data_IF_846288048602
#
_entry.id   IF_846288048602
#
_cell.length_a   1.000
_cell.length_b   1.000
_cell.length_c   1.000
_cell.angle_alpha   90.00
_cell.angle_beta   90.00
_cell.angle_gamma   90.00
#
_symmetry.space_group_name_H-M   'P 1'
#
loop_
_entity.id
_entity.type
_entity.pdbx_description
1 polymer ?
#
# COMPACT_ATOMS: atom_id res chain seq x y z
N UNK A 1 31.71 -24.45 -12.12
CA UNK A 1 30.74 -23.56 -12.34
C UNK A 1 30.38 -23.44 -10.75
N UNK A 2 30.41 -21.99 -10.31
CA UNK A 2 29.34 -21.72 -9.20
C UNK A 2 28.10 -21.80 -9.47
N UNK A 3 27.23 -22.50 -9.34
CA UNK A 3 25.54 -22.05 -9.30
C UNK A 3 25.02 -20.15 -9.01
N UNK A 4 24.49 -20.06 -9.91
CA UNK A 4 23.85 -18.72 -9.42
C UNK A 4 23.52 -18.99 -8.42
N UNK A 5 23.12 -18.16 -6.73
CA UNK A 5 22.25 -18.56 -5.83
C UNK A 5 21.13 -18.28 -6.44
N UNK A 6 19.97 -19.06 -5.86
CA UNK A 6 18.45 -18.91 -5.94
C UNK A 6 18.47 -17.85 -5.13
N UNK A 7 17.58 -16.61 -6.09
CA UNK A 7 17.20 -15.41 -5.17
C UNK A 7 16.19 -15.57 -4.36
N UNK A 8 15.77 -15.51 -3.01
CA UNK A 8 15.10 -15.77 -1.93
C UNK A 8 13.66 -15.11 -2.23
N UNK A 9 14.37 -13.77 -1.84
CA UNK A 9 13.22 -12.41 -1.81
C UNK A 9 13.79 -11.73 -3.10
N UNK A 10 12.63 -11.18 -3.92
CA UNK A 10 12.69 -9.98 -4.24
C UNK A 10 11.88 -8.92 -4.09
N UNK A 11 12.69 -7.89 -3.44
CA UNK A 11 11.92 -6.58 -2.87
C UNK A 11 11.42 -5.61 -4.45
N UNK A 12 10.47 -5.14 -4.25
CA UNK A 12 9.64 -4.08 -5.30
C UNK A 12 9.48 -3.04 -5.04
N UNK A 13 10.08 -2.04 -5.83
CA UNK A 13 9.64 -0.39 -5.40
C UNK A 13 8.62 -0.05 -6.12
N UNK A 14 7.64 0.54 -6.63
CA UNK A 14 7.07 1.15 -7.79
C UNK A 14 7.39 2.89 -7.51
N UNK A 15 8.14 3.35 -8.55
CA UNK A 15 8.20 4.72 -8.55
C UNK A 15 8.09 5.86 -9.13
N UNK A 16 7.43 6.82 -9.10
CA UNK A 16 6.87 7.49 -10.31
C UNK A 16 7.26 9.22 -9.31
N UNK A 17 8.08 9.86 -9.81
CA UNK A 17 9.33 11.38 -9.48
C UNK A 17 9.00 11.04 -8.23
N UNK A 18 9.50 10.51 -7.64
CA UNK A 18 10.28 10.32 -5.96
C UNK A 18 11.43 10.66 -5.57
N UNK A 19 12.03 11.14 -6.57
CA UNK A 19 13.75 12.11 -6.29
C UNK A 19 14.14 12.61 -5.00
N UNK A 20 12.51 12.99 -4.20
CA UNK A 20 12.86 13.36 -2.85
C UNK A 20 13.10 12.49 -2.00
N UNK A 21 12.78 11.29 -1.96
CA UNK A 21 12.52 10.18 -1.02
C UNK A 21 13.05 9.26 -1.26
N UNK A 22 12.93 8.25 -2.60
CA UNK A 22 13.71 7.31 -3.17
C UNK A 22 15.21 7.03 -2.69
N UNK A 23 15.68 8.37 -2.45
CA UNK A 23 17.36 8.01 -1.87
C UNK A 23 17.32 7.35 -0.41
N UNK A 24 16.42 7.78 0.18
CA UNK A 24 16.02 7.17 1.80
C UNK A 24 15.65 5.93 2.32
N UNK A 25 14.84 5.84 0.74
CA UNK A 25 14.14 4.20 1.14
C UNK A 25 15.72 3.46 0.76
N UNK A 26 16.14 3.68 -0.18
CA UNK A 26 17.67 2.84 -1.18
C UNK A 26 18.86 2.59 0.33
N UNK A 27 18.71 3.37 0.45
CA UNK A 27 19.41 3.68 2.02
C UNK A 27 19.31 2.65 2.99
N UNK A 28 17.99 2.66 3.35
CA UNK A 28 17.07 1.86 4.36
C UNK A 28 17.70 0.39 3.58
N UNK A 29 17.45 0.38 2.59
CA UNK A 29 17.68 -0.99 1.89
C UNK A 29 18.99 -1.63 2.12
N UNK A 30 19.94 -0.80 1.57
CA UNK A 30 21.17 -0.96 1.49
C UNK A 30 21.35 -1.81 2.84
N UNK A 31 21.16 -1.10 3.81
CA UNK A 31 21.82 -1.19 5.30
C UNK A 31 20.80 -2.71 6.02
N UNK A 32 19.93 -2.80 5.13
CA UNK A 32 19.35 -4.13 5.44
C UNK A 32 20.66 -5.62 5.42
N UNK A 33 20.60 -6.69 6.60
CA UNK A 33 21.13 -7.70 6.37
C UNK A 33 20.46 -8.97 6.93
N UNK A 34 20.70 -9.66 5.45
CA UNK A 34 19.97 -10.96 5.44
C UNK A 34 20.90 -11.76 4.94
N UNK A 35 21.27 -13.46 5.34
CA UNK A 35 22.39 -14.12 4.84
C UNK A 35 21.59 -14.91 3.32
N UNK A 36 20.32 -15.03 3.32
CA UNK A 36 19.71 -15.35 1.97
C UNK A 36 19.81 -14.51 0.83
N UNK A 37 20.04 -15.18 -0.18
CA UNK A 37 20.27 -14.32 -1.57
C UNK A 37 18.87 -13.17 -2.12
N UNK A 38 19.14 -12.18 -1.79
CA UNK A 38 17.66 -10.98 -2.42
C UNK A 38 18.33 -10.37 -3.34
N UNK A 39 17.36 -9.64 -3.71
CA UNK A 39 17.12 -8.35 -4.77
C UNK A 39 16.32 -7.37 -4.81
N UNK A 40 16.77 -6.17 -5.24
CA UNK A 40 16.10 -4.73 -5.18
C UNK A 40 15.88 -4.67 -6.72
N UNK A 41 14.37 -4.39 -7.01
CA UNK A 41 13.48 -4.00 -8.46
C UNK A 41 12.78 -2.82 -7.93
N UNK A 42 13.58 -1.70 -8.65
CA UNK A 42 12.82 -0.02 -8.70
C UNK A 42 11.86 -0.12 -10.28
N UNK A 43 10.88 -0.27 -9.88
CA UNK A 43 9.45 -0.27 -11.31
C UNK A 43 9.57 0.93 -11.62
N UNK A 44 10.06 2.22 -12.65
CA UNK A 44 10.10 3.33 -12.62
C UNK A 44 8.69 3.36 -13.81
N UNK A 45 7.75 4.00 -12.97
CA UNK A 45 6.07 4.36 -13.82
C UNK A 45 6.50 5.31 -14.71
N UNK A 46 7.45 5.81 -15.38
CA UNK A 46 7.90 7.04 -16.37
C UNK A 46 7.77 8.40 -15.33
N UNK A 47 9.22 8.49 -14.35
CA UNK A 47 9.42 10.04 -14.17
C UNK A 47 10.02 10.44 -14.98
N UNK A 48 9.95 11.93 -14.71
CA UNK A 48 10.45 12.94 -15.09
C UNK A 48 11.37 13.42 -14.04
N UNK A 49 11.54 13.06 -13.55
CA UNK A 49 12.39 14.05 -12.33
C UNK A 49 13.87 13.42 -12.60
N UNK A 50 14.41 13.22 -11.17
CA UNK A 50 15.63 12.98 -11.08
C UNK A 50 15.88 11.03 -10.14
N UNK A 51 14.57 10.64 -10.62
CA UNK A 51 14.26 9.59 -9.81
C UNK A 51 15.21 8.12 -10.42
N UNK A 52 15.24 7.97 -11.55
CA UNK A 52 15.58 6.92 -11.82
C UNK A 52 17.81 7.34 -12.58
N UNK A 53 17.75 8.32 -12.19
CA UNK A 53 19.43 8.71 -11.76
C UNK A 53 19.44 8.56 -10.46
N UNK A 54 19.21 8.73 -9.45
CA UNK A 54 19.20 8.45 -8.04
C UNK A 54 19.34 6.57 -7.91
N UNK A 55 18.38 5.81 -8.55
CA UNK A 55 18.71 4.20 -8.84
C UNK A 55 19.98 4.18 -9.54
N UNK A 56 20.29 4.65 -10.30
CA UNK A 56 22.01 4.38 -10.68
C UNK A 56 22.97 4.61 -10.11
N UNK A 57 22.73 5.39 -9.41
CA UNK A 57 23.84 5.81 -8.30
C UNK A 57 24.02 4.97 -7.44
N UNK A 58 22.95 4.24 -6.98
CA UNK A 58 22.92 3.07 -5.92
C UNK A 58 23.23 1.76 -6.14
N UNK A 59 23.30 1.37 -7.81
CA UNK A 59 24.20 0.23 -8.07
C UNK A 59 25.29 -0.40 -7.40
N UNK A 60 26.45 -0.13 -7.04
CA UNK A 60 27.37 -0.11 -6.24
C UNK A 60 26.90 0.18 -4.62
N UNK A 61 25.76 0.17 -4.18
CA UNK A 61 25.86 0.20 -2.64
C UNK A 61 24.74 -1.13 -2.31
N UNK A 62 23.64 -1.35 -3.59
CA UNK A 62 22.49 -2.23 -3.55
C UNK A 62 23.37 -3.52 -4.56
N UNK A 63 23.66 -4.55 -3.49
CA UNK A 63 24.09 -5.60 -5.11
C UNK A 63 22.36 -6.38 -5.42
N UNK A 64 22.49 -6.74 -6.59
CA UNK A 64 21.43 -6.86 -7.53
C UNK A 64 20.07 -5.93 -7.59
N UNK A 65 20.58 -4.24 -7.41
CA UNK A 65 19.76 -3.74 -7.89
C UNK A 65 19.52 -3.13 -9.25
N UNK A 66 18.38 -3.37 -9.61
CA UNK A 66 17.73 -3.31 -11.20
C UNK A 66 16.26 -2.34 -11.22
N UNK A 67 16.85 -1.21 -12.08
CA UNK A 67 15.59 -0.44 -12.50
C UNK A 67 14.89 -0.79 -13.62
N UNK A 68 13.66 -1.14 -13.63
CA UNK A 68 12.95 -1.81 -14.88
C UNK A 68 11.83 -0.09 -15.26
N UNK A 69 11.59 -0.72 -16.84
CA UNK A 69 10.76 0.46 -17.06
C UNK A 69 9.40 -0.15 -17.31
N UNK A 70 8.40 0.63 -16.51
CA UNK A 70 6.96 0.44 -16.25
C UNK A 70 6.08 1.52 -17.09
N UNK A 71 7.13 2.34 -17.63
CA UNK A 71 5.90 3.72 -18.71
C UNK A 71 4.61 3.73 -19.25
N UNK A 72 4.97 2.42 -19.84
CA UNK A 72 4.20 2.17 -20.87
C UNK A 72 2.45 1.97 -20.63
N UNK A 73 2.30 2.43 -19.23
CA UNK A 73 0.57 2.33 -18.31
C UNK A 73 0.79 3.08 -17.16
N UNK A 74 0.24 4.21 -17.16
CA UNK A 74 0.38 4.68 -15.70
C UNK A 74 -0.30 3.73 -15.08
N UNK A 75 -0.39 3.77 -13.12
CA UNK A 75 -0.91 3.60 -11.92
C UNK A 75 0.64 2.48 -11.06
N UNK A 76 0.54 2.88 -9.87
CA UNK A 76 1.00 2.27 -9.10
C UNK A 76 0.81 0.51 -9.43
N UNK A 77 -0.17 0.03 -9.02
CA UNK A 77 -0.90 -1.26 -9.32
C UNK A 77 0.23 -1.83 -10.67
N UNK A 78 0.08 -1.00 -11.72
CA UNK A 78 1.10 -1.47 -13.15
C UNK A 78 2.44 -1.68 -13.12
N UNK A 79 3.20 -0.69 -12.29
CA UNK A 79 4.35 -0.97 -12.28
C UNK A 79 4.46 -2.12 -10.90
N UNK A 80 4.14 -2.29 -10.01
CA UNK A 80 4.43 -3.00 -8.67
C UNK A 80 4.19 -4.90 -9.84
N UNK A 81 3.78 -4.87 -10.52
CA UNK A 81 3.26 -5.84 -11.59
C UNK A 81 4.05 -5.95 -12.79
N UNK A 82 4.42 -5.16 -13.19
CA UNK A 82 5.96 -5.33 -14.09
C UNK A 82 7.19 -5.35 -12.95
N UNK A 83 7.42 -4.84 -12.31
CA UNK A 83 8.66 -5.37 -10.95
C UNK A 83 8.89 -6.88 -10.44
N UNK A 84 6.93 -6.93 -10.27
CA UNK A 84 6.91 -9.02 -10.34
C UNK A 84 7.39 -9.68 -11.19
N UNK A 85 7.18 -9.73 -12.47
CA UNK A 85 7.42 -9.86 -13.61
C UNK A 85 8.80 -9.96 -13.82
N UNK A 86 9.76 -8.97 -13.54
CA UNK A 86 11.10 -8.78 -13.64
C UNK A 86 11.86 -9.40 -12.39
N UNK A 87 10.94 -9.63 -11.35
CA UNK A 87 11.59 -10.67 -10.42
C UNK A 87 11.90 -12.25 -10.14
N UNK A 88 12.76 -12.64 -9.92
CA UNK A 88 13.61 -13.81 -9.63
C UNK A 88 13.54 -14.70 -8.54
N UNK A 89 13.06 -13.76 -8.01
CA UNK A 89 13.16 -14.49 -6.13
C UNK A 89 11.82 -15.22 -6.14
N UNK A 90 12.03 -16.62 -5.36
CA UNK A 90 10.34 -17.34 -5.31
C UNK A 90 9.68 -16.58 -4.40
N UNK A 91 9.82 -15.45 -3.86
CA UNK A 91 8.63 -14.33 -2.81
C UNK A 91 8.95 -13.19 -3.13
N UNK A 92 8.12 -12.57 -3.24
CA UNK A 92 8.14 -11.22 -3.60
C UNK A 92 7.54 -10.35 -2.74
N UNK A 93 8.66 -8.91 -2.15
CA UNK A 93 7.98 -8.34 -1.00
C UNK A 93 7.89 -6.62 -1.36
N UNK A 94 6.93 -6.16 -1.19
CA UNK A 94 6.28 -4.41 -1.84
C UNK A 94 6.74 -3.55 -0.83
N UNK A 95 7.55 -2.16 -1.14
CA UNK A 95 7.77 -1.19 -0.30
C UNK A 95 7.43 -0.06 -1.50
N UNK A 96 6.74 1.26 -0.53
CA UNK A 96 7.00 2.36 -1.56
C UNK A 96 8.02 3.09 -1.69
N UNK A 97 8.36 3.92 -2.48
CA UNK A 97 9.74 4.59 -2.86
C UNK A 97 9.77 5.70 -2.01
N UNK A 98 8.56 6.17 -1.19
CA UNK A 98 8.49 7.29 -0.27
C UNK A 98 8.34 6.88 1.07
N UNK A 99 8.66 5.78 1.23
CA UNK A 99 8.69 5.19 3.02
C UNK A 99 9.91 4.70 2.91
N UNK A 100 10.29 4.47 4.69
CA UNK A 100 11.24 3.61 5.18
C UNK A 100 11.29 2.24 5.38
N UNK A 101 11.93 1.27 4.92
CA UNK A 101 12.18 0.16 5.84
C UNK A 101 12.62 0.03 7.00
N UNK A 102 12.16 -0.34 8.08
CA UNK A 102 13.18 -0.36 9.43
C UNK A 102 14.02 -1.38 9.32
N UNK A 103 15.28 -1.36 9.77
CA UNK A 103 16.38 -2.76 9.81
C UNK A 103 15.53 -4.25 10.72
N UNK A 104 16.59 -4.47 9.79
CA UNK A 104 15.49 -6.02 9.79
C UNK A 104 14.45 -6.71 8.66
N UNK A 105 14.32 -5.44 7.93
CA UNK A 105 12.97 -5.67 7.60
C UNK A 105 13.22 -6.77 6.32
N UNK A 106 14.17 -6.99 5.61
CA UNK A 106 14.32 -7.66 4.86
C UNK A 106 13.92 -9.40 4.91
N UNK A 107 14.94 -9.64 6.36
CA UNK A 107 15.15 -10.68 6.95
C UNK A 107 13.54 -10.94 7.43
N UNK A 108 13.28 -10.24 7.71
CA UNK A 108 11.81 -10.79 8.86
C UNK A 108 10.59 -11.03 7.95
N UNK A 109 10.68 -10.15 6.53
CA UNK A 109 9.89 -10.81 5.23
C UNK A 109 9.87 -11.97 4.83
N UNK A 110 11.25 -12.27 4.66
CA UNK A 110 11.70 -13.25 3.58
C UNK A 110 11.77 -14.81 4.81
N UNK A 111 11.57 -14.26 6.29
CA UNK A 111 11.42 -15.59 6.98
C UNK A 111 9.86 -16.44 7.06
N UNK A 112 9.46 -15.13 7.27
CA UNK A 112 7.33 -14.75 7.53
C UNK A 112 7.37 -15.81 6.31
N UNK A 113 7.50 -15.54 4.88
CA UNK A 113 7.98 -16.39 3.70
C UNK A 113 8.32 -17.27 3.40
N UNK A 114 9.16 -17.49 4.45
CA UNK A 114 9.42 -19.36 4.12
C UNK A 114 8.36 -20.32 4.39
N UNK A 115 7.36 -19.65 5.62
CA UNK A 115 6.40 -20.15 6.41
C UNK A 115 4.91 -20.20 6.21
N UNK A 116 4.57 -19.28 4.96
CA UNK A 116 3.05 -18.43 4.77
C UNK A 116 3.72 -17.83 3.66
N UNK A 117 2.75 -18.05 2.68
CA UNK A 117 2.40 -17.68 1.12
C UNK A 117 2.14 -16.29 0.87
N UNK A 118 1.28 -15.69 1.93
CA UNK A 118 0.76 -14.34 2.34
C UNK A 118 1.28 -13.89 3.43
N UNK A 119 1.79 -12.63 3.28
CA UNK A 119 2.03 -12.11 4.66
C UNK A 119 2.21 -10.60 4.49
N UNK A 120 1.76 -9.89 5.58
CA UNK A 120 2.00 -8.07 5.80
C UNK A 120 2.73 -7.64 7.39
N UNK A 121 3.13 -6.87 6.54
CA UNK A 121 4.18 -6.39 7.57
C UNK A 121 3.51 -5.13 8.23
N UNK A 122 3.93 -4.29 9.54
CA UNK A 122 3.81 -3.12 10.46
C UNK A 122 3.71 -1.83 9.88
N UNK A 123 3.17 -0.99 10.29
CA UNK A 123 3.27 0.30 9.77
C UNK A 123 3.54 1.11 11.00
N UNK A 124 3.80 2.68 10.66
CA UNK A 124 4.09 3.14 12.21
C UNK A 124 4.17 4.84 11.42
N UNK A 125 4.21 5.72 11.84
CA UNK A 125 3.83 6.78 11.36
C UNK A 125 4.73 8.16 11.51
N UNK A 126 5.47 8.00 12.56
CA UNK A 126 5.82 9.22 13.89
C UNK A 126 7.19 9.74 13.03
N UNK A 127 8.39 8.59 12.75
CA UNK A 127 9.56 9.05 12.25
C UNK A 127 9.30 10.17 11.07
N UNK A 128 8.70 9.73 10.06
CA UNK A 128 8.50 10.20 8.78
C UNK A 128 7.81 11.57 8.33
N UNK A 129 6.81 11.66 9.66
CA UNK A 129 5.68 12.53 9.84
C UNK A 129 6.04 13.98 10.82
N UNK A 130 5.83 14.93 10.16
CA UNK A 130 5.28 16.07 11.57
C UNK A 130 4.32 15.63 12.12
N UNK A 131 4.44 16.11 13.74
CA UNK A 131 3.59 15.85 14.58
C UNK A 131 1.59 15.98 14.69
N UNK A 132 1.62 17.10 13.70
CA UNK A 132 0.23 17.36 13.28
C UNK A 132 -0.16 16.21 12.37
N UNK A 133 0.53 15.35 11.44
CA UNK A 133 -0.15 14.41 10.39
C UNK A 133 0.10 12.88 11.24
N UNK A 134 0.93 12.76 12.15
CA UNK A 134 0.98 11.35 12.88
C UNK A 134 -0.54 11.92 14.29
N UNK A 135 -0.59 12.78 14.29
CA UNK A 135 -1.43 13.45 15.54
C UNK A 135 -3.42 13.06 14.59
N UNK A 136 -3.30 13.76 13.10
CA UNK A 136 -4.65 13.68 12.49
C UNK A 136 -5.20 12.23 12.22
N UNK A 137 -4.22 11.22 11.93
CA UNK A 137 -4.33 9.84 11.36
C UNK A 137 -3.15 9.07 12.44
N UNK A 138 -4.22 8.01 12.91
CA UNK A 138 -3.13 7.02 13.41
C UNK A 138 -2.97 6.00 12.63
N UNK A 139 -1.79 5.67 12.57
CA UNK A 139 -1.05 4.87 11.49
C UNK A 139 -2.35 3.08 11.09
N UNK A 140 -2.05 3.38 9.71
CA UNK A 140 -3.19 1.53 9.78
C UNK A 140 -2.36 0.84 9.63
N UNK A 141 -3.05 -0.25 10.32
CA UNK A 141 -2.12 -1.75 10.43
C UNK A 141 -0.61 -1.85 11.74
N UNK A 142 -0.87 -0.60 12.99
CA UNK A 142 -0.28 -0.90 13.70
C UNK A 142 0.10 -1.93 14.43
N UNK A 143 -1.28 -2.63 14.75
CA UNK A 143 -1.04 -3.60 15.90
C UNK A 143 -1.29 -4.80 15.09
N UNK A 144 -1.67 -4.93 13.96
CA UNK A 144 -2.21 -6.07 13.37
C UNK A 144 -3.16 -5.64 12.06
N UNK A 145 -3.43 -6.46 11.15
CA UNK A 145 -4.08 -6.40 10.21
C UNK A 145 -5.16 -5.42 10.10
N UNK A 146 -5.20 -5.01 8.55
CA UNK A 146 -7.03 -3.98 8.67
C UNK A 146 -8.04 -4.82 8.68
N UNK A 147 -9.02 -4.88 8.85
CA UNK A 147 -10.31 -4.97 8.42
C UNK A 147 -11.28 -4.38 7.79
N UNK A 148 -11.47 -4.62 6.47
CA UNK A 148 -12.37 -4.36 5.52
C UNK A 148 -13.88 -3.49 6.29
N UNK A 149 -14.50 -2.38 7.06
CA UNK A 149 -15.03 -1.99 7.46
C UNK A 149 -16.58 -2.28 6.76
N UNK A 150 -17.27 -2.53 5.92
CA UNK A 150 -18.42 -3.21 5.41
C UNK A 150 -18.23 -4.66 5.22
N UNK A 151 -17.10 -5.53 5.17
CA UNK A 151 -17.19 -6.45 5.02
C UNK A 151 -15.76 -7.36 6.23
N UNK A 152 -16.33 -7.14 7.18
CA UNK A 152 -15.34 -7.18 8.21
C UNK A 152 -14.98 -8.73 8.21
N UNK A 153 -15.54 -10.08 7.57
CA UNK A 153 -14.69 -10.94 7.11
C UNK A 153 -13.64 -11.22 6.45
N UNK A 154 -13.32 -9.79 5.84
CA UNK A 154 -11.89 -9.56 5.01
C UNK A 154 -10.95 -9.03 5.46
N UNK A 155 -9.99 -9.82 5.21
CA UNK A 155 -8.34 -8.92 6.24
C UNK A 155 -7.76 -8.29 4.57
N UNK A 156 -7.39 -6.95 5.31
CA UNK A 156 -6.29 -6.13 4.00
C UNK A 156 -4.91 -5.93 4.92
N UNK A 157 -4.26 -5.23 3.80
CA UNK A 157 -2.73 -4.79 4.21
C UNK A 157 -2.64 -3.68 2.66
N UNK A 158 -2.11 -2.52 3.13
CA UNK A 158 -1.24 -1.36 2.31
C UNK A 158 -0.32 -2.65 1.07
N UNK A 159 -0.27 -2.02 -0.10
CA UNK A 159 0.29 -2.36 -0.78
C UNK A 159 1.94 -2.68 -0.54
N UNK A 160 2.24 -1.44 -0.17
CA UNK A 160 3.71 -1.04 0.53
C UNK A 160 4.30 -1.91 1.25
N UNK A 161 3.18 -3.06 2.29
CA UNK A 161 3.67 -3.92 3.02
C UNK A 161 3.31 -5.43 3.15
N UNK A 162 2.84 -5.53 1.45
CA UNK A 162 2.88 -7.12 1.25
C UNK A 162 3.74 -8.04 1.44
N UNK A 163 4.09 -8.85 1.68
CA UNK A 163 4.62 -10.25 0.77
C UNK A 163 4.18 -11.29 0.44
N UNK A 164 4.18 -11.88 -0.55
CA UNK A 164 3.71 -13.09 -1.07
C UNK A 164 4.91 -14.00 -1.50
N UNK A 165 4.47 -15.41 -1.68
CA UNK A 165 5.10 -16.31 -2.65
C UNK A 165 4.57 -15.89 -3.77
N UNK A 166 5.61 -15.72 -5.13
CA UNK A 166 5.77 -15.48 -6.44
C UNK A 166 4.99 -16.65 -6.92
N UNK A 167 4.46 -17.59 -7.26
CA UNK A 167 4.11 -18.90 -7.94
C UNK A 167 2.26 -18.12 -7.24
N UNK A 168 2.15 -17.69 -6.33
CA UNK A 168 0.57 -17.48 -6.06
C UNK A 168 0.15 -16.12 -6.22
N UNK A 169 1.57 -14.87 -5.87
CA UNK A 169 0.86 -14.05 -7.11
C UNK A 169 0.48 -14.02 -8.73
N UNK A 170 1.34 -14.78 -8.88
CA UNK A 170 1.27 -15.31 -10.29
C UNK A 170 -0.18 -16.15 -10.79
N UNK A 171 -0.22 -16.76 -9.76
CA UNK A 171 -1.88 -17.64 -10.08
C UNK A 171 -3.14 -16.74 -9.67
N UNK A 172 -2.72 -15.31 -8.89
CA UNK A 172 -4.13 -14.76 -8.78
C UNK A 172 -4.00 -13.90 -10.04
N UNK A 173 -3.00 -13.80 -10.63
CA UNK A 173 -3.01 -12.50 -11.63
C UNK A 173 -2.22 -11.14 -11.19
N UNK A 174 -1.38 -11.46 -10.21
CA UNK A 174 -1.29 -10.13 -9.84
C UNK A 174 -2.44 -8.82 -9.37
N UNK A 175 -1.46 -8.04 -9.17
CA UNK A 175 -2.91 -6.71 -9.05
C UNK A 175 -3.76 -6.40 -9.97
N UNK A 176 -4.80 -5.52 -9.81
CA UNK A 176 -5.44 -5.27 -10.66
C UNK A 176 -5.47 -3.97 -11.39
N UNK A 177 -4.81 -3.89 -12.43
CA UNK A 177 -4.09 -2.79 -12.65
C UNK A 177 -5.50 -1.57 -13.24
N UNK A 178 -6.49 -1.94 -13.81
CA UNK A 178 -7.79 -1.37 -13.54
C UNK A 178 -8.07 -0.04 -12.85
N UNK A 179 -8.02 -0.64 -11.39
CA UNK A 179 -8.02 0.48 -9.93
C UNK A 179 -6.90 0.98 -9.99
N UNK A 180 -7.10 2.60 -9.50
CA UNK A 180 -6.28 3.18 -9.41
C UNK A 180 -6.27 3.69 -7.89
N UNK A 181 -7.14 2.82 -7.25
CA UNK A 181 -6.60 2.76 -5.50
C UNK A 181 -7.48 1.56 -5.16
N UNK A 182 -7.18 1.10 -4.15
CA UNK A 182 -7.47 -0.08 -2.62
C UNK A 182 -7.34 -0.72 -3.83
N UNK A 183 -6.25 -1.36 -5.17
CA UNK A 183 -6.27 -2.64 -6.28
C UNK A 183 -5.21 -3.54 -4.83
N UNK A 184 -4.50 -3.24 -3.84
CA UNK A 184 -4.39 -4.04 -2.62
C UNK A 184 -5.19 -4.42 -1.60
N UNK A 185 -6.25 -3.31 -1.41
CA UNK A 185 -7.29 -4.49 -1.04
C UNK A 185 -7.85 -5.32 -1.71
N UNK A 186 -8.25 -5.24 -2.90
CA UNK A 186 -9.01 -6.13 -3.73
C UNK A 186 -7.81 -7.40 -3.98
N UNK A 187 -6.46 -6.96 -3.79
CA UNK A 187 -5.65 -7.94 -3.79
C UNK A 187 -5.87 -9.41 -3.03
N UNK A 188 -5.61 -8.57 -1.99
CA UNK A 188 -5.43 -9.12 -0.39
C UNK A 188 -7.06 -10.48 -0.55
N UNK A 189 -8.37 -9.51 -0.53
CA UNK A 189 -10.01 -10.44 -1.29
C UNK A 189 -9.50 -11.58 -2.18
N UNK A 190 -8.88 -11.26 -3.03
CA UNK A 190 -8.78 -12.40 -4.10
C UNK A 190 -7.97 -13.38 -3.78
N UNK A 191 -6.59 -13.30 -3.46
CA UNK A 191 -6.10 -14.34 -2.40
C UNK A 191 -6.88 -15.30 -1.35
N UNK A 192 -7.49 -14.55 -0.33
CA UNK A 192 -8.51 -14.76 0.76
C UNK A 192 -9.69 -15.93 0.35
N UNK A 193 -10.43 -15.26 -1.28
CA UNK A 193 -11.11 -16.26 -1.68
C UNK A 193 -10.42 -17.03 -2.56
N UNK A 194 -9.60 -17.52 -2.79
CA UNK A 194 -8.48 -18.86 -3.11
C UNK A 194 -7.93 -19.73 -2.46
N UNK A 195 -8.29 -19.16 -0.81
CA UNK A 195 -8.20 -20.06 0.22
C UNK A 195 -6.81 -19.56 1.35
N UNK A 196 -6.15 -19.05 0.80
CA UNK A 196 -4.75 -18.61 1.50
C UNK A 196 -4.43 -17.36 2.37
N UNK A 197 -4.39 -17.78 3.62
CA UNK A 197 -4.22 -16.44 4.74
C UNK A 197 -3.53 -15.62 4.58
N UNK A 198 -3.96 -14.05 5.20
CA UNK A 198 -2.94 -13.10 5.23
C UNK A 198 -2.04 -13.17 6.57
N UNK A 199 -1.11 -13.07 7.26
CA UNK A 199 -0.50 -13.01 7.75
C UNK A 199 -0.08 -11.79 8.92
N UNK A 200 0.18 -11.54 9.93
CA UNK A 200 0.74 -10.54 10.21
C UNK A 200 2.17 -11.01 10.98
N UNK A 201 3.24 -10.35 10.27
CA UNK A 201 4.17 -9.64 10.68
C UNK A 201 4.60 -8.64 11.49
N UNK A 202 4.50 -8.75 12.64
CA UNK A 202 4.85 -8.06 14.05
C UNK A 202 6.44 -7.11 14.25
N UNK A 203 7.50 -8.27 13.29
CA UNK A 203 8.63 -7.85 13.97
C UNK A 203 9.16 -7.33 12.52
N UNK A 204 8.19 -7.11 11.56
CA UNK A 204 8.63 -5.99 10.84
C UNK A 204 7.68 -4.81 10.52
N UNK A 205 8.63 -4.20 10.34
CA UNK A 205 8.27 -2.77 10.29
C UNK A 205 8.75 -1.88 9.19
N UNK A 206 7.33 -0.77 8.60
CA UNK A 206 8.05 0.18 7.96
C UNK A 206 7.38 1.30 8.37
N UNK A 207 8.06 2.61 8.08
CA UNK A 207 8.42 3.98 8.47
C UNK A 207 6.95 4.60 7.23
N UNK A 208 5.89 5.01 7.56
CA UNK A 208 4.81 5.38 6.29
C UNK A 208 4.78 7.14 6.20
N UNK A 209 5.24 7.56 5.35
CA UNK A 209 4.90 8.52 5.24
C UNK A 209 3.25 9.24 4.39
N UNK A 210 2.92 10.12 5.22
CA UNK A 210 1.74 10.73 4.59
C UNK A 210 2.01 11.70 3.96
N UNK A 211 0.78 12.25 3.26
CA UNK A 211 1.02 13.09 2.32
C UNK A 211 0.71 14.54 3.12
N UNK A 212 1.75 15.54 2.86
CA UNK A 212 1.71 16.98 3.81
C UNK A 212 1.07 17.98 3.51
N UNK A 213 -0.30 17.72 2.18
CA UNK A 213 -0.88 18.69 1.58
C UNK A 213 -2.42 18.33 1.57
N UNK A 214 -3.44 19.74 2.24
CA UNK A 214 -4.61 19.40 2.14
C UNK A 214 -5.57 18.80 1.57
N UNK A 215 -4.90 19.31 -0.32
CA UNK A 215 -5.21 19.11 -1.55
C UNK A 215 -5.11 17.18 -1.77
N UNK A 216 -4.03 17.11 -1.42
CA UNK A 216 -3.66 15.56 -1.50
C UNK A 216 -4.21 14.93 -0.93
N UNK A 217 -4.05 15.06 0.67
CA UNK A 217 -4.95 14.96 1.51
C UNK A 217 -6.96 13.98 1.17
N UNK A 218 -7.44 14.93 0.79
CA UNK A 218 -9.00 15.38 0.17
C UNK A 218 -8.57 13.87 -1.35
N UNK A 219 -7.81 14.47 -2.22
CA UNK A 219 -7.55 13.53 -3.11
C UNK A 219 -7.43 11.96 -2.88
N UNK A 220 -6.80 11.82 -1.90
CA UNK A 220 -6.44 10.35 -1.39
C UNK A 220 -7.95 9.61 -0.69
N UNK A 221 -8.44 10.88 -0.19
CA UNK A 221 -9.45 10.01 1.00
C UNK A 221 -10.95 9.89 -0.38
N UNK A 222 -10.75 10.82 -0.75
CA UNK A 222 -12.15 10.26 -1.84
C UNK A 222 -11.82 9.18 -2.97
N UNK A 223 -10.64 9.63 -3.21
CA UNK A 223 -10.09 8.08 -4.05
C UNK A 223 -10.62 6.72 -3.66
N UNK A 224 -9.98 6.92 -2.47
CA UNK A 224 -10.37 5.39 -1.65
C UNK A 224 -11.51 4.82 -1.32
N UNK A 225 -12.45 6.07 -0.83
CA UNK A 225 -13.59 5.82 -0.47
C UNK A 225 -14.44 5.37 -1.91
N UNK A 226 -14.45 5.65 -2.76
CA UNK A 226 -14.84 5.67 -4.07
C UNK A 226 -14.47 3.90 -4.36
N UNK A 227 -13.59 3.62 -4.53
CA UNK A 227 -13.15 2.62 -4.90
C UNK A 227 -13.56 1.39 -3.67
N UNK A 228 -13.83 1.39 -2.41
CA UNK A 228 -14.44 1.09 -1.00
C UNK A 228 -15.65 0.92 -1.42
N UNK A 229 -16.78 1.63 -2.22
CA UNK A 229 -17.71 1.39 -2.28
C UNK A 229 -18.06 0.92 -3.80
N UNK A 230 -17.00 0.54 -4.49
CA UNK A 230 -17.05 -0.44 -5.69
C UNK A 230 -16.60 -2.00 -4.87
N UNK A 231 -15.62 -2.13 -3.80
CA UNK A 231 -15.38 -3.40 -3.59
C UNK A 231 -16.42 -4.01 -2.68
N UNK A 232 -17.30 -2.34 -1.96
CA UNK A 232 -17.79 -3.81 -1.10
C UNK A 232 -19.05 -4.21 -2.19
N UNK A 233 -19.40 -3.13 -3.44
CA UNK A 233 -20.44 -3.86 -4.57
C UNK A 233 -19.85 -5.48 -5.56
N UNK A 234 -18.85 -5.29 -5.42
CA UNK A 234 -17.89 -6.85 -5.86
C UNK A 234 -17.88 -7.45 -5.07
N UNK A 235 -17.75 -7.36 -3.72
CA UNK A 235 -17.50 -8.46 -2.78
C UNK A 235 -18.63 -8.87 -1.89
N UNK A 236 -19.99 -7.97 -1.77
CA UNK A 236 -20.76 -8.71 -0.56
C UNK A 236 -21.54 -9.31 -1.38
N UNK A 237 -21.68 -9.99 -0.46
CA UNK A 237 -22.92 -11.34 -0.66
C UNK A 237 -24.21 -11.10 0.06
N UNK A 238 -25.40 -12.12 -0.67
CA UNK A 238 -26.31 -11.81 -0.50
C UNK A 238 -27.03 -11.83 0.53
N UNK A 239 -26.74 -11.87 1.63
CA UNK A 239 -26.79 -12.51 2.95
C UNK A 239 -25.91 -11.20 3.73
N UNK A 240 -25.18 -10.27 3.06
CA UNK A 240 -24.80 -9.07 3.71
C UNK A 240 -25.55 -8.12 3.64
N UNK A 241 -25.62 -7.21 4.98
CA UNK A 241 -26.55 -6.46 5.41
C UNK A 241 -26.35 -5.61 4.72
N UNK A 242 -27.56 -4.36 4.00
CA UNK A 242 -27.65 -3.22 3.12
C UNK A 242 -27.32 -2.20 4.32
N UNK A 243 -25.87 -0.81 3.07
CA UNK A 243 -25.70 -0.24 3.83
C UNK A 243 -26.96 0.87 4.74
N UNK A 244 -26.64 1.45 5.74
CA UNK A 244 -28.07 2.52 6.41
C UNK A 244 -27.30 3.56 5.55
N UNK A 245 -28.63 4.75 5.22
CA UNK A 245 -28.55 5.60 4.24
C UNK A 245 -28.48 6.76 5.63
N UNK A 246 -29.32 6.40 6.86
CA UNK A 246 -29.39 7.06 7.87
C UNK A 246 -28.27 7.35 8.67
N UNK A 247 -27.23 6.35 8.41
CA UNK A 247 -25.74 6.61 9.15
C UNK A 247 -24.95 7.12 8.51
N UNK A 248 -24.80 7.22 6.99
CA UNK A 248 -24.32 8.63 6.03
C UNK A 248 -24.92 9.73 6.11
N UNK A 249 -26.48 10.26 6.45
CA UNK A 249 -26.40 11.19 6.51
C UNK A 249 -25.86 11.87 8.13
N UNK A 250 -26.27 11.00 9.22
CA UNK A 250 -25.96 11.41 10.44
C UNK A 250 -24.10 11.65 10.69
N UNK A 251 -23.16 10.76 9.26
CA UNK A 251 -21.87 11.43 9.53
C UNK A 251 -21.78 12.70 8.93
N UNK A 252 -22.53 12.71 7.95
CA UNK A 252 -22.83 14.59 7.41
C UNK A 252 -22.82 15.58 8.32
N UNK A 253 -23.51 15.48 9.43
CA UNK A 253 -24.32 16.29 9.91
C UNK A 253 -23.02 15.84 11.35
N UNK A 254 -22.41 15.21 11.23
CA UNK A 254 -21.41 15.38 12.56
C UNK A 254 -20.48 16.41 12.36
N UNK A 255 -19.98 16.00 10.65
CA UNK A 255 -18.48 16.49 9.93
C UNK A 255 -19.45 18.30 9.67
N UNK A 256 -20.34 18.56 9.89
CA UNK A 256 -20.96 20.06 9.04
C UNK A 256 -21.07 20.53 11.62
N UNK A 257 -21.21 20.01 11.71
CA UNK A 257 -21.22 19.87 13.38
C UNK A 257 -19.93 20.49 13.53
N UNK A 258 -18.83 19.43 13.29
CA UNK A 258 -17.61 19.81 14.05
C UNK A 258 -16.54 21.09 13.05
N UNK A 259 -17.34 21.39 12.17
CA UNK A 259 -16.43 22.80 11.13
C UNK A 259 -16.33 23.87 11.90
N UNK A 260 -17.54 24.07 12.55
CA UNK A 260 -16.40 25.47 13.70
C UNK A 260 -15.96 25.16 14.83
N UNK A 261 -15.49 23.69 15.10
CA UNK A 261 -14.77 23.65 16.30
C UNK A 261 -13.00 23.09 15.43
N UNK A 262 -12.53 23.14 14.06
CA UNK A 262 -11.73 22.60 13.49
C UNK A 262 -10.92 24.04 13.82
N UNK A 263 -9.92 23.02 15.08
CA UNK A 263 -8.45 23.87 14.71
C UNK A 263 -7.49 23.47 14.86
N UNK A 264 -6.27 24.06 14.47
CA UNK A 264 -5.06 23.85 14.24
C UNK A 264 -4.79 22.59 12.91
N UNK A 265 -3.32 22.85 12.51
CA UNK A 265 -3.35 21.89 11.43
C UNK A 265 -4.09 21.02 11.31
N UNK A 266 -3.77 20.16 12.02
CA UNK A 266 -4.05 18.38 12.96
C UNK A 266 -5.51 18.03 12.36
N UNK A 267 -6.31 19.15 13.22
CA UNK A 267 -8.11 19.18 12.93
C UNK A 267 -8.22 19.50 11.97
N UNK A 268 -7.81 20.97 10.93
CA UNK A 268 -7.75 20.52 9.31
C UNK A 268 -7.89 19.50 8.75
N UNK A 269 -6.99 18.79 8.58
CA UNK A 269 -6.51 17.65 8.28
C UNK A 269 -7.27 16.62 8.30
N UNK A 270 -7.46 16.39 9.35
CA UNK A 270 -9.02 15.24 10.10
C UNK A 270 -10.12 16.05 9.53
N UNK A 271 -10.56 17.14 9.31
CA UNK A 271 -11.83 17.23 8.45
C UNK A 271 -11.53 17.14 7.34
N UNK A 272 -10.58 17.45 7.12
CA UNK A 272 -10.47 17.28 4.98
C UNK A 272 -10.77 15.75 4.52
N UNK A 273 -9.97 15.37 5.52
CA UNK A 273 -10.14 13.79 5.48
C UNK A 273 -11.33 13.03 5.37
N UNK A 274 -11.87 13.46 6.62
CA UNK A 274 -13.51 12.99 7.04
C UNK A 274 -14.28 13.71 5.71
N UNK A 275 -13.98 14.75 5.46
CA UNK A 275 -15.19 15.20 4.14
C UNK A 275 -14.82 14.53 2.60
N UNK A 276 -13.40 14.46 2.68
CA UNK A 276 -12.80 13.69 1.18
C UNK A 276 -13.79 12.26 1.64
N UNK A 277 -13.72 11.89 2.56
CA UNK A 277 -14.49 10.11 2.44
C UNK A 277 -16.06 10.30 2.65
N UNK A 278 -16.74 11.29 2.84
CA UNK A 278 -17.74 11.29 2.64
C UNK A 278 -18.06 11.44 1.13
N UNK A 279 -17.39 12.55 0.67
CA UNK A 279 -17.62 13.22 -0.69
C UNK A 279 -17.55 11.50 -1.83
N UNK A 280 -16.26 11.24 -1.86
CA UNK A 280 -15.68 9.75 -2.24
C UNK A 280 -17.13 8.72 -2.40
N UNK A 281 -17.34 8.21 -1.02
CA UNK A 281 -18.79 7.64 -0.87
C UNK A 281 -19.87 8.11 -1.74
N UNK A 282 -20.27 9.16 -1.50
CA UNK A 282 -21.35 9.60 -3.00
C UNK A 282 -21.13 9.43 -3.98
N UNK A 283 -19.96 9.73 -4.33
CA UNK A 283 -19.75 9.61 -5.60
C UNK A 283 -19.66 7.66 -6.28
N UNK A 284 -19.17 7.30 -5.58
CA UNK A 284 -19.11 6.03 -5.41
C UNK A 284 -20.25 5.12 -5.53
N UNK A 285 -21.27 5.90 -4.59
CA UNK A 285 -22.49 5.55 -4.58
C UNK A 285 -23.19 5.29 -5.93
N UNK A 286 -22.68 6.40 -6.43
CA UNK A 286 -23.78 7.38 -8.04
C UNK A 286 -23.21 6.44 -8.96
N UNK A 287 -21.72 6.17 -8.70
CA UNK A 287 -20.81 5.46 -10.10
C UNK A 287 -21.38 4.14 -10.03
N UNK A 288 -21.36 3.64 -8.97
CA UNK A 288 -21.45 2.14 -9.17
C UNK A 288 -23.01 1.55 -8.96
N UNK A 289 -24.07 2.84 -8.63
CA UNK A 289 -25.30 2.25 -8.62
C UNK A 289 -25.64 1.47 -7.20
N UNK A 290 -25.03 1.79 -6.70
CA UNK A 290 -25.23 1.43 -5.22
C UNK A 290 -25.40 2.20 -3.84
N UNK A 291 -26.35 1.82 -3.20
CA UNK A 291 -26.23 2.97 -2.01
C UNK A 291 -25.02 2.42 -0.63
N UNK A 292 -24.62 3.02 -0.60
CA UNK A 292 -23.20 3.13 0.21
C UNK A 292 -23.42 4.60 0.79
N UNK A 293 -24.12 5.25 1.50
CA UNK A 293 -23.77 6.41 1.90
C UNK A 293 -23.40 5.99 3.35
#
# INVERSE_FOLDING_TARGET
MRETPVIKLSVIVPCLNEEHYLGHQLDALAEQQWSEPWEVIVADNGSTDRSPAIVKDYRGRLPNLRLVDASNRRGQAHALNVGARAATGESLAFCDADDEVAPGWVAAMGQALATHEFVACRFEVERLNAPWASAARRAPQSDGLQRFRRLPHFLHAGSGSIGVRRALHEAIGGFDESMLACFDTDYCFRIQLAGTQLHFVSNALIHLRYRESLIALYRQGRAWEEYNVMLYKKYRRPDTPPLSWSDGLCAWVRLLRRAPHVRGKAGRALWVWQFAVLVGRLQGSIKHRILAL
#
